data_IF_023581967519
#
_entry.id   IF_023581967519
#
_cell.length_a   1.000
_cell.length_b   1.000
_cell.length_c   1.000
_cell.angle_alpha   90.00
_cell.angle_beta   90.00
_cell.angle_gamma   90.00
#
_symmetry.space_group_name_H-M   'P 1'
#
loop_
_entity.id
_entity.type
_entity.pdbx_description
1 polymer ?
#
# COMPACT_ATOMS: atom_id res chain seq x y z
N UNK A 1 -7.82 -6.62 -16.50
CA UNK A 1 -7.23 -5.07 -17.31
C UNK A 1 -6.81 -3.95 -16.70
N UNK A 2 -5.88 -3.71 -16.50
CA UNK A 2 -4.98 -2.94 -15.88
C UNK A 2 -5.77 -0.98 -16.03
N UNK A 3 -5.82 -0.37 -15.22
CA UNK A 3 -6.71 0.70 -14.68
C UNK A 3 -5.69 1.50 -15.40
N UNK A 4 -5.45 2.33 -16.07
CA UNK A 4 -4.57 3.41 -16.30
C UNK A 4 -4.26 4.64 -14.57
N UNK A 5 -5.52 5.15 -14.33
CA UNK A 5 -5.31 5.97 -13.10
C UNK A 5 -4.69 5.22 -12.22
N UNK A 6 -4.73 4.01 -11.82
CA UNK A 6 -3.77 2.60 -10.85
C UNK A 6 -2.33 2.69 -10.97
N UNK A 7 -2.18 2.73 -12.76
CA UNK A 7 -1.07 2.62 -12.68
C UNK A 7 -0.40 4.21 -12.78
N UNK A 8 -0.72 5.40 -12.65
CA UNK A 8 -0.44 6.24 -12.35
C UNK A 8 -0.36 7.23 -10.74
N UNK A 9 -1.40 6.20 -10.60
CA UNK A 9 -1.17 6.65 -9.00
C UNK A 9 0.09 5.25 -7.99
N UNK A 10 0.20 4.36 -8.53
CA UNK A 10 1.31 3.47 -7.90
C UNK A 10 2.50 4.24 -8.50
N UNK A 11 2.68 4.92 -9.29
CA UNK A 11 4.23 5.57 -9.78
C UNK A 11 3.91 6.38 -9.53
N UNK A 12 3.27 7.52 -8.95
CA UNK A 12 2.87 8.51 -7.78
C UNK A 12 3.47 8.39 -6.48
N UNK A 13 3.15 6.90 -5.64
CA UNK A 13 3.97 6.50 -4.66
C UNK A 13 4.95 6.01 -4.83
N UNK A 14 4.99 5.27 -5.56
CA UNK A 14 6.63 4.79 -5.88
C UNK A 14 7.54 5.78 -6.10
N UNK A 15 7.24 6.94 -6.40
CA UNK A 15 8.05 8.62 -7.27
C UNK A 15 8.56 8.84 -5.24
N UNK A 16 7.50 9.42 -4.73
CA UNK A 16 6.83 9.80 -3.40
C UNK A 16 8.17 8.99 -2.22
N UNK A 17 8.08 7.65 -2.27
CA UNK A 17 8.60 7.18 -1.34
C UNK A 17 10.42 6.73 -1.14
N UNK A 18 10.46 7.19 -3.12
CA UNK A 18 11.58 7.29 -3.86
C UNK A 18 12.57 8.40 -3.56
N UNK A 19 11.96 9.42 -3.20
CA UNK A 19 12.44 11.13 -2.75
C UNK A 19 12.40 11.30 -1.99
N UNK A 20 11.27 10.67 -0.88
CA UNK A 20 11.83 11.24 0.19
C UNK A 20 12.09 10.40 1.47
N UNK A 21 12.34 8.78 1.01
CA UNK A 21 13.22 8.02 1.82
C UNK A 21 14.05 7.18 1.20
N UNK A 22 14.41 7.67 -0.15
CA UNK A 22 15.66 6.67 -1.15
C UNK A 22 15.49 5.02 -1.07
N UNK A 23 14.70 5.04 -0.59
CA UNK A 23 13.97 3.65 -0.79
C UNK A 23 12.91 3.07 -2.30
N UNK A 24 13.82 1.80 -2.28
CA UNK A 24 13.70 1.11 -3.55
C UNK A 24 12.97 -0.28 -4.12
N UNK A 25 11.85 -0.36 -4.83
CA UNK A 25 11.07 -1.27 -4.56
C UNK A 25 11.70 -2.40 -4.72
N UNK A 26 11.51 -3.61 -3.56
CA UNK A 26 11.60 -5.11 -4.25
C UNK A 26 11.05 -6.35 -4.69
N UNK A 27 11.07 -7.01 -5.72
CA UNK A 27 10.30 -7.71 -6.14
C UNK A 27 10.58 -9.31 -5.46
N UNK A 28 9.55 -9.40 -4.80
CA UNK A 28 10.20 -10.72 -3.70
C UNK A 28 9.42 -12.19 -4.74
N UNK A 29 8.07 -11.99 -5.07
CA UNK A 29 7.38 -13.36 -5.21
C UNK A 29 7.37 -13.52 -6.65
N UNK A 30 7.76 -15.07 -7.38
CA UNK A 30 7.69 -14.89 -8.69
C UNK A 30 6.15 -15.07 -9.28
N UNK A 31 5.50 -15.43 -8.08
CA UNK A 31 4.15 -15.36 -8.74
C UNK A 31 3.32 -14.07 -9.11
N UNK A 32 4.04 -13.40 -8.03
CA UNK A 32 3.70 -11.67 -7.54
C UNK A 32 4.33 -11.08 -8.15
N UNK A 33 4.77 -11.02 -9.47
CA UNK A 33 5.33 -9.83 -10.16
C UNK A 33 5.72 -8.43 -10.03
N UNK A 34 4.13 -8.00 -10.29
CA UNK A 34 3.89 -6.38 -9.85
C UNK A 34 3.73 -5.79 -8.24
N UNK A 35 4.05 -6.97 -6.95
CA UNK A 35 4.55 -7.10 -6.06
C UNK A 35 5.29 -6.22 -5.24
N UNK A 36 5.18 -4.97 -4.73
CA UNK A 36 6.73 -4.19 -4.70
C UNK A 36 6.70 -3.89 -2.86
N UNK A 37 7.70 -4.68 -2.56
CA UNK A 37 8.41 -4.25 -0.88
C UNK A 37 8.78 -2.97 -0.92
N UNK A 38 8.51 -1.82 -0.12
CA UNK A 38 9.28 -1.10 0.44
C UNK A 38 9.86 -1.21 2.01
N UNK A 39 11.45 -1.05 2.53
CA UNK A 39 12.18 -1.19 3.45
C UNK A 39 12.37 0.33 4.17
N UNK A 40 12.65 -0.18 5.55
CA UNK A 40 13.44 1.05 6.03
C UNK A 40 15.05 0.38 5.49
N UNK A 41 15.96 1.26 5.92
CA UNK A 41 17.37 0.57 5.71
C UNK A 41 18.34 -0.46 6.50
N UNK A 42 18.65 -0.80 6.41
CA UNK A 42 19.17 -2.45 7.00
C UNK A 42 20.37 -1.04 8.13
N UNK A 43 20.06 -2.06 9.31
CA UNK A 43 20.92 -1.88 10.18
C UNK A 43 21.93 -2.92 10.71
N UNK A 44 23.27 -3.11 10.16
CA UNK A 44 24.38 -3.75 10.66
C UNK A 44 23.77 -5.37 9.45
N UNK A 45 23.47 -6.33 10.11
CA UNK A 45 22.97 -7.24 9.88
C UNK A 45 21.58 -7.64 9.13
N UNK A 46 20.96 -6.92 10.00
CA UNK A 46 19.35 -7.25 9.86
C UNK A 46 18.98 -6.17 8.77
N UNK A 47 17.69 -7.11 8.06
CA UNK A 47 17.30 -6.03 6.77
C UNK A 47 16.15 -5.30 7.62
N UNK A 48 16.06 -4.24 7.16
CA UNK A 48 15.16 -2.72 7.47
C UNK A 48 13.53 -3.33 7.71
N UNK A 49 12.51 -3.24 8.40
CA UNK A 49 11.60 -3.45 8.78
C UNK A 49 10.37 -2.83 6.95
N UNK A 50 10.04 -3.73 6.97
CA UNK A 50 8.69 -3.41 5.39
C UNK A 50 7.98 -2.05 6.22
N UNK A 51 7.73 -1.20 5.44
CA UNK A 51 6.69 -0.07 5.70
C UNK A 51 5.18 0.55 4.72
N UNK A 52 5.50 -0.60 3.35
CA UNK A 52 4.94 -0.09 2.39
C UNK A 52 4.81 -1.78 1.51
N UNK A 53 3.97 -1.95 1.13
CA UNK A 53 3.75 -3.05 -0.13
C UNK A 53 2.75 -2.51 -0.94
N UNK A 54 3.11 -2.35 -1.65
CA UNK A 54 1.83 -2.40 -3.46
C UNK A 54 1.41 -3.61 -3.83
N UNK A 55 0.33 -3.56 -4.25
CA UNK A 55 0.22 -5.33 -4.43
C UNK A 55 -1.13 -4.93 -6.03
N UNK A 56 -1.30 -5.55 -7.10
CA UNK A 56 -1.94 -5.29 -8.14
C UNK A 56 -3.63 -6.39 -7.23
N UNK A 57 -4.60 -6.06 -7.36
CA UNK A 57 -5.74 -6.42 -7.20
C UNK A 57 -6.86 -6.03 -7.28
N UNK A 58 -8.24 -6.81 -7.40
CA UNK A 58 -8.87 -6.54 -8.21
C UNK A 58 -10.13 -6.14 -6.86
N UNK A 59 -11.01 -5.27 -7.09
CA UNK A 59 -12.04 -5.05 -5.77
C UNK A 59 -12.40 -6.32 -5.37
N UNK A 60 -12.92 -7.64 -6.10
CA UNK A 60 -13.50 -8.56 -5.00
C UNK A 60 -12.76 -8.91 -4.46
N UNK A 61 -11.55 -8.88 -4.47
CA UNK A 61 -10.34 -9.62 -3.77
C UNK A 61 -10.50 -8.95 -2.51
N UNK A 62 -10.89 -8.01 -2.24
CA UNK A 62 -10.38 -7.40 -1.25
C UNK A 62 -12.31 -7.06 -0.97
N UNK A 63 -12.70 -8.10 -0.90
CA UNK A 63 -14.27 -8.31 -0.63
C UNK A 63 -15.69 -7.13 -1.01
N UNK A 64 -15.19 -6.03 -1.85
CA UNK A 64 -16.12 -5.44 -2.08
C UNK A 64 -16.52 -5.44 -3.38
N UNK A 65 -17.84 -4.59 -3.86
CA UNK A 65 -18.25 -4.60 -5.01
C UNK A 65 -17.58 -4.49 -6.45
N UNK A 66 -17.38 -4.95 -7.49
CA UNK A 66 -16.28 -5.13 -8.54
C UNK A 66 -17.08 -5.29 -9.96
N UNK A 67 -18.13 -4.34 -10.25
CA UNK A 67 -18.90 -4.16 -11.24
C UNK A 67 -17.93 -4.15 -12.99
N UNK A 68 -16.68 -3.97 -12.59
CA UNK A 68 -15.98 -3.93 -13.94
C UNK A 68 -14.58 -4.89 -13.83
N UNK A 69 -14.32 -5.44 -13.33
CA UNK A 69 -13.10 -6.58 -12.88
C UNK A 69 -11.95 -6.17 -13.06
N UNK A 70 -11.95 -4.70 -12.76
CA UNK A 70 -10.76 -4.31 -13.22
C UNK A 70 -10.08 -4.35 -12.28
N UNK A 71 -8.48 -4.53 -12.72
CA UNK A 71 -7.10 -4.37 -11.84
C UNK A 71 -6.53 -2.95 -11.42
N UNK A 72 -6.38 -3.12 -10.01
CA UNK A 72 -5.81 -1.84 -10.09
C UNK A 72 -4.80 -1.72 -8.87
N UNK A 73 -4.44 -0.90 -8.12
CA UNK A 73 -3.28 -1.45 -6.96
C UNK A 73 -3.93 -0.83 -5.51
N UNK A 74 -3.26 -1.40 -4.78
CA UNK A 74 -3.40 -1.08 -3.26
C UNK A 74 -1.94 -1.20 -2.20
N UNK A 75 -1.67 0.37 -1.83
CA UNK A 75 -0.95 0.28 -0.54
C UNK A 75 -1.33 0.24 0.72
N UNK A 76 -0.62 -1.21 1.20
CA UNK A 76 -0.34 -1.86 2.47
C UNK A 76 0.27 -0.99 3.36
N UNK A 77 -0.08 -0.44 4.23
CA UNK A 77 0.62 0.65 5.29
C UNK A 77 0.13 0.00 6.35
N UNK A 78 1.61 0.19 7.60
CA UNK A 78 1.32 0.02 9.26
C UNK A 78 0.21 1.09 9.65
N UNK A 79 -0.84 0.74 10.32
CA UNK A 79 -1.28 2.05 11.07
C UNK A 79 -2.23 1.70 12.47
N UNK A 80 -2.02 2.22 13.15
CA UNK A 80 -2.46 2.11 14.63
C UNK A 80 -4.04 1.39 14.58
N UNK A 81 -4.24 0.20 15.43
CA UNK A 81 -5.31 -0.40 15.29
C UNK A 81 -6.75 0.25 15.16
N UNK A 82 -6.59 1.43 16.35
CA UNK A 82 -7.95 2.18 16.76
C UNK A 82 -8.13 3.23 15.04
N UNK A 83 -6.96 3.57 14.55
CA UNK A 83 -7.34 4.45 13.26
C UNK A 83 -7.31 3.68 11.82
N UNK A 84 -6.87 2.40 12.55
CA UNK A 84 -7.59 1.33 11.13
C UNK A 84 -8.86 0.94 11.20
N UNK A 85 -9.44 0.94 12.26
CA UNK A 85 -10.94 0.64 12.71
C UNK A 85 -11.73 1.93 12.10
N UNK A 86 -11.44 3.02 11.99
CA UNK A 86 -12.06 4.62 12.04
C UNK A 86 -11.66 4.43 10.16
N UNK A 87 -10.68 4.68 9.75
CA UNK A 87 -10.97 4.68 7.94
C UNK A 87 -11.42 3.48 7.52
N UNK A 88 -11.77 2.05 8.12
CA UNK A 88 -12.47 0.94 7.22
C UNK A 88 -14.19 1.84 6.73
N UNK A 89 -14.76 2.57 7.70
CA UNK A 89 -15.65 3.41 7.70
C UNK A 89 -15.83 4.28 6.46
N UNK A 90 -14.73 4.72 6.20
CA UNK A 90 -14.77 5.96 4.91
C UNK A 90 -14.39 4.89 3.96
N UNK A 91 -14.31 5.79 2.57
CA UNK A 91 -14.58 5.13 1.33
C UNK A 91 -13.00 4.89 0.90
N UNK A 92 -13.04 4.54 0.37
CA UNK A 92 -11.05 3.94 -0.13
C UNK A 92 -10.33 3.07 0.73
N UNK A 93 -10.64 2.73 1.22
CA UNK A 93 -9.58 1.14 2.59
C UNK A 93 -10.47 0.74 2.89
N UNK A 94 -9.67 -0.38 3.33
CA UNK A 94 -10.26 -2.05 3.13
C UNK A 94 -9.25 -2.93 3.92
N UNK A 95 -10.04 -3.83 4.48
CA UNK A 95 -8.91 -5.25 5.32
C UNK A 95 -7.30 -4.79 4.63
N UNK A 96 -6.20 -4.90 5.38
CA UNK A 96 -5.01 -5.45 4.84
C UNK A 96 -5.05 -6.56 3.93
N UNK A 97 -4.86 -6.81 2.55
CA UNK A 97 -4.50 -7.72 1.70
C UNK A 97 -3.14 -8.38 2.05
N UNK A 98 -3.38 -9.57 2.45
CA UNK A 98 -2.28 -10.64 2.64
C UNK A 98 -1.72 -10.04 3.65
N UNK A 99 -1.96 -9.24 4.80
CA UNK A 99 -1.01 -8.86 5.85
C UNK A 99 -2.27 -9.05 7.14
N UNK A 100 -1.38 -8.46 8.45
CA UNK A 100 -2.03 -8.85 9.30
C UNK A 100 -3.13 -7.59 9.44
N UNK A 101 -4.62 -7.84 9.83
CA UNK A 101 -5.88 -7.02 9.55
C UNK A 101 -6.36 -5.99 10.29
N UNK A 102 -5.37 -6.35 12.00
CA UNK A 102 -5.01 -5.31 12.81
C UNK A 102 -4.32 -4.47 13.02
N UNK A 103 -3.45 -4.06 12.42
CA UNK A 103 -2.06 -3.09 12.07
C UNK A 103 -1.72 -2.76 10.63
N UNK A 104 -2.51 -3.61 9.65
CA UNK A 104 -2.03 -3.06 8.49
C UNK A 104 -3.30 -2.41 7.76
N UNK A 105 -3.55 -1.71 6.80
CA UNK A 105 -4.41 -1.02 5.96
C UNK A 105 -4.37 -1.17 4.38
N UNK A 106 -5.08 -1.92 4.08
CA UNK A 106 -5.33 -1.37 2.09
C UNK A 106 -5.69 0.04 1.75
N UNK A 107 -5.16 0.78 1.09
CA UNK A 107 -5.40 2.07 1.01
C UNK A 107 -5.38 1.34 -0.66
N UNK A 108 -6.88 2.17 -1.15
CA UNK A 108 -7.13 1.70 -2.83
C UNK A 108 -6.66 2.84 -3.61
N UNK A 109 -5.80 2.65 -4.61
CA UNK A 109 -4.94 3.37 -5.36
C UNK A 109 -6.33 3.80 -6.49
N UNK A 110 -7.44 4.18 -6.65
CA UNK A 110 -8.15 4.42 -7.26
C UNK A 110 -8.50 5.81 -7.46
N UNK A 111 -8.13 6.55 -6.85
CA UNK A 111 -8.32 8.03 -6.99
C UNK A 111 -9.64 8.59 -5.59
N UNK A 112 -9.99 7.51 -4.78
CA UNK A 112 -10.78 7.46 -4.00
C UNK A 112 -10.22 8.61 -2.90
N UNK A 113 -8.87 8.06 -2.45
CA UNK A 113 -8.10 8.90 -1.36
C UNK A 113 -7.73 10.02 -2.05
N UNK A 114 -7.24 10.96 -1.19
CA UNK A 114 -6.48 12.27 -2.07
C UNK A 114 -4.66 11.23 -2.14
N UNK A 115 -4.14 12.39 -2.60
CA UNK A 115 -2.94 11.70 -2.89
C UNK A 115 -1.94 12.27 -1.33
N UNK A 116 -2.18 13.69 -0.86
CA UNK A 116 -2.15 13.96 0.51
C UNK A 116 -2.06 12.80 1.30
N UNK A 117 -3.38 12.37 1.70
CA UNK A 117 -3.62 11.69 2.24
C UNK A 117 -2.79 9.94 2.38
N UNK A 118 -2.67 9.49 1.31
CA UNK A 118 -1.59 8.52 1.04
C UNK A 118 -0.81 8.77 1.36
N UNK A 119 0.57 9.63 1.15
CA UNK A 119 1.49 10.43 1.83
C UNK A 119 1.61 10.57 3.25
N UNK A 120 0.28 10.82 3.98
CA UNK A 120 0.41 11.38 5.21
C UNK A 120 0.67 9.88 5.95
N UNK A 121 0.08 8.67 5.47
CA UNK A 121 -0.65 7.10 5.63
C UNK A 121 0.68 6.25 5.62
N UNK A 122 1.69 6.73 4.76
CA UNK A 122 2.88 5.90 4.40
C UNK A 122 3.71 6.58 5.63
N UNK A 123 4.07 7.94 5.70
CA UNK A 123 4.83 8.48 6.33
C UNK A 123 4.44 7.87 7.94
N UNK A 124 3.55 7.69 8.18
CA UNK A 124 2.85 6.93 9.86
C UNK A 124 3.52 6.34 9.67
N UNK A 125 3.47 4.69 9.06
CA UNK A 125 3.48 3.90 8.51
C UNK A 125 5.10 4.05 8.74
N UNK A 126 5.96 4.42 8.25
CA UNK A 126 7.21 4.37 8.03
C UNK A 126 7.63 4.84 9.81
N UNK A 127 7.27 5.87 10.62
CA UNK A 127 7.36 6.10 11.73
C UNK A 127 7.15 4.80 12.53
N UNK A 128 5.98 3.92 12.10
CA UNK A 128 5.21 2.89 13.49
C UNK A 128 6.37 1.92 13.01
N UNK A 129 7.22 1.92 11.66
CA UNK A 129 8.07 0.42 11.77
C UNK A 129 9.87 1.00 11.89
N UNK A 130 10.23 1.94 12.19
CA UNK A 130 11.26 2.50 12.53
C UNK A 130 12.05 1.54 14.28
#
# INVERSE_FOLDING_TARGET
MVNDEALKLRDAVESYVGSKYGSKPEHLWKEYPEYEVFRHEPEGKEKGKWFLLLANVTRKQLNMDDPTGETIFVANVKCEPDRVLELLHEPGYARAYHMNKEQWLSILLDGTVSMEKIEALIDNSFALTE
#
